data_IF_357231566081
#
_entry.id   IF_357231566081
#
_cell.length_a   1.000
_cell.length_b   1.000
_cell.length_c   1.000
_cell.angle_alpha   90.00
_cell.angle_beta   90.00
_cell.angle_gamma   90.00
#
_symmetry.space_group_name_H-M   'P 1'
#
loop_
_entity.id
_entity.type
_entity.pdbx_description
1 polymer ?
#
# COMPACT_ATOMS: atom_id res chain seq x y z
N UNK A 1 20.78 -6.48 -4.53
CA UNK A 1 18.94 -7.17 -5.57
C UNK A 1 19.21 -8.06 -5.39
N UNK A 2 19.76 -8.78 -6.35
CA UNK A 2 20.08 -10.01 -7.19
C UNK A 2 20.29 -11.09 -6.21
N UNK A 3 21.12 -10.87 -5.44
CA UNK A 3 21.32 -12.04 -3.96
C UNK A 3 19.76 -12.49 -3.67
N UNK A 4 19.05 -11.63 -3.29
CA UNK A 4 18.05 -11.60 -2.22
C UNK A 4 16.68 -11.90 -3.15
N UNK A 5 16.67 -11.99 -4.63
CA UNK A 5 15.74 -12.01 -5.68
C UNK A 5 16.51 -13.87 -5.85
N UNK A 6 16.99 -14.07 -5.73
CA UNK A 6 17.31 -15.71 -6.05
C UNK A 6 17.21 -16.28 -5.06
N UNK A 7 17.58 -15.69 -3.93
CA UNK A 7 17.12 -17.19 -2.77
C UNK A 7 15.34 -17.14 -2.40
N UNK A 8 14.38 -15.75 -2.81
CA UNK A 8 13.38 -15.81 -2.88
C UNK A 8 12.73 -16.84 -4.41
N UNK A 9 13.07 -16.41 -5.15
CA UNK A 9 12.83 -17.50 -6.48
C UNK A 9 13.11 -18.83 -5.53
N UNK A 10 14.11 -19.42 -4.98
CA UNK A 10 14.17 -20.21 -4.59
C UNK A 10 13.14 -20.99 -3.61
N UNK A 11 12.97 -20.09 -2.73
CA UNK A 11 11.63 -19.87 -1.50
C UNK A 11 10.57 -20.78 -2.30
N UNK A 12 10.50 -19.67 -3.43
CA UNK A 12 8.79 -20.23 -4.00
C UNK A 12 8.94 -21.51 -4.86
N UNK A 13 10.20 -22.13 -5.47
CA UNK A 13 10.30 -23.16 -6.53
C UNK A 13 10.09 -24.14 -5.39
N UNK A 14 10.44 -24.18 -3.90
CA UNK A 14 10.67 -25.47 -2.86
C UNK A 14 9.22 -25.23 -2.70
N UNK A 15 8.43 -23.81 -2.26
CA UNK A 15 6.67 -24.18 -1.32
C UNK A 15 5.70 -24.73 -2.97
N UNK A 16 6.31 -24.07 -3.91
CA UNK A 16 5.43 -24.36 -5.01
C UNK A 16 5.25 -25.85 -4.79
N UNK A 17 6.10 -26.84 -4.90
CA UNK A 17 6.20 -28.71 -4.91
C UNK A 17 5.24 -28.69 -3.93
N UNK A 18 4.80 -28.31 -2.84
CA UNK A 18 3.68 -28.75 -1.63
C UNK A 18 2.60 -28.31 -2.03
N UNK A 19 2.42 -27.25 -3.06
CA UNK A 19 1.31 -26.63 -3.08
C UNK A 19 0.53 -25.32 -2.23
N UNK A 20 2.19 -24.70 -1.78
CA UNK A 20 2.33 -23.53 -0.68
C UNK A 20 2.66 -22.37 -1.40
N UNK A 21 1.90 -21.44 -1.74
CA UNK A 21 2.06 -19.48 -1.95
C UNK A 21 2.73 -19.06 -1.57
N UNK A 22 3.56 -18.34 -1.49
CA UNK A 22 4.44 -17.73 -1.07
C UNK A 22 4.14 -15.98 -1.27
N UNK A 23 3.81 -14.74 -0.16
CA UNK A 23 3.43 -13.93 -0.50
C UNK A 23 4.52 -13.29 0.19
N UNK A 24 4.87 -11.66 -0.70
CA UNK A 24 5.38 -10.68 0.28
C UNK A 24 4.72 -9.95 0.99
N UNK A 25 4.94 -9.34 1.91
CA UNK A 25 4.67 -8.91 2.64
C UNK A 25 5.68 -7.47 2.72
N UNK A 26 4.83 -5.75 2.47
CA UNK A 26 5.64 -4.86 2.41
C UNK A 26 4.81 -3.80 3.46
N UNK A 27 5.74 -2.57 3.53
CA UNK A 27 4.60 -1.52 3.84
C UNK A 27 5.37 -0.37 2.90
N UNK A 28 4.53 -0.26 1.69
CA UNK A 28 4.48 0.33 0.74
C UNK A 28 2.80 1.35 -0.17
N UNK A 29 3.20 2.44 -0.40
CA UNK A 29 4.87 3.11 -0.70
C UNK A 29 5.36 3.64 0.95
N UNK A 30 6.34 2.92 1.36
CA UNK A 30 7.34 3.87 2.55
C UNK A 30 7.52 5.20 2.10
N UNK A 31 7.60 6.28 3.07
CA UNK A 31 8.24 7.07 3.47
C UNK A 31 9.35 6.99 3.06
N UNK A 32 10.36 7.64 2.20
CA UNK A 32 11.54 8.00 2.41
C UNK A 32 12.73 8.27 3.33
N UNK A 33 13.72 7.70 3.92
CA UNK A 33 14.64 7.97 5.10
C UNK A 33 15.25 9.22 4.84
N UNK A 34 16.08 9.66 5.54
CA UNK A 34 16.78 11.14 5.30
C UNK A 34 18.02 10.83 4.42
N UNK A 35 18.49 9.51 4.18
CA UNK A 35 20.07 9.44 3.67
C UNK A 35 19.20 8.56 2.22
N UNK A 36 18.01 8.58 1.73
CA UNK A 36 17.59 8.19 0.72
C UNK A 36 17.99 9.12 -0.71
N UNK A 37 18.45 9.21 -1.69
CA UNK A 37 18.91 10.01 -3.10
C UNK A 37 17.46 10.35 -3.59
N UNK A 38 16.45 9.08 -3.60
CA UNK A 38 15.45 8.76 -4.05
C UNK A 38 14.50 10.62 -4.59
N UNK A 39 14.00 11.26 -3.19
CA UNK A 39 13.31 12.40 -3.20
C UNK A 39 14.00 13.36 -4.00
N UNK A 40 15.49 13.61 -3.70
CA UNK A 40 16.40 14.35 -4.55
C UNK A 40 16.60 14.52 -5.69
N UNK A 41 17.12 13.47 -6.45
CA UNK A 41 16.21 13.22 -7.63
C UNK A 41 15.26 13.24 -8.31
N UNK A 42 13.95 12.61 -7.69
CA UNK A 42 12.82 12.50 -8.45
C UNK A 42 11.91 13.76 -7.58
N UNK A 43 11.67 14.85 -7.58
CA UNK A 43 10.78 15.62 -6.72
C UNK A 43 9.89 15.64 -6.86
N UNK A 44 8.89 14.99 -8.16
CA UNK A 44 8.07 14.73 -8.71
C UNK A 44 7.12 13.46 -8.12
N UNK A 45 7.40 13.13 -7.04
CA UNK A 45 7.10 11.80 -6.47
C UNK A 45 6.87 12.38 -5.19
N UNK A 46 7.33 13.34 -4.50
CA UNK A 46 7.31 13.47 -2.97
C UNK A 46 6.05 14.43 -2.90
N UNK A 47 5.34 13.98 -1.86
CA UNK A 47 4.07 14.43 -1.42
C UNK A 47 4.25 15.22 -0.05
N UNK A 48 3.51 15.79 0.97
CA UNK A 48 3.95 16.83 2.13
C UNK A 48 4.23 15.69 2.91
N UNK A 49 5.19 16.37 4.31
CA UNK A 49 6.22 15.63 4.94
C UNK A 49 5.20 15.15 6.02
N UNK A 50 5.85 13.65 6.30
CA UNK A 50 5.00 12.85 7.50
C UNK A 50 5.48 13.49 8.76
N UNK A 51 4.57 13.06 9.89
CA UNK A 51 5.14 13.05 11.47
C UNK A 51 6.31 12.65 11.58
N UNK A 52 7.22 12.18 10.82
CA UNK A 52 8.69 11.85 11.33
C UNK A 52 9.82 13.00 10.44
N UNK A 53 9.41 14.05 9.71
CA UNK A 53 9.64 15.18 8.98
C UNK A 53 10.26 14.47 7.90
N UNK A 54 9.57 13.36 7.34
CA UNK A 54 10.32 12.96 5.98
C UNK A 54 9.15 13.09 4.74
N UNK A 55 9.50 13.26 3.51
CA UNK A 55 9.11 13.83 2.54
C UNK A 55 7.89 12.22 2.66
N UNK A 56 6.53 12.07 2.33
CA UNK A 56 5.57 11.17 2.38
C UNK A 56 5.77 10.80 0.61
N UNK A 57 4.80 9.59 -0.20
CA UNK A 57 4.82 9.25 -1.19
C UNK A 57 3.51 10.47 -1.92
N UNK A 58 3.71 10.72 -2.63
CA UNK A 58 2.29 11.60 -3.53
C UNK A 58 1.81 10.84 -4.46
N UNK A 59 1.09 10.15 -4.31
CA UNK A 59 -0.19 8.84 -5.11
C UNK A 59 -0.89 9.97 -6.43
N UNK A 60 -0.86 11.39 -6.10
CA UNK A 60 -1.48 11.93 -7.13
C UNK A 60 -0.38 12.55 -8.48
N UNK A 61 0.81 11.97 -8.18
CA UNK A 61 1.82 12.72 -9.13
C UNK A 61 1.74 11.39 -10.30
N UNK A 62 1.83 11.74 -11.70
CA UNK A 62 1.54 10.48 -12.38
C UNK A 62 3.14 9.80 -12.54
N UNK A 63 4.28 10.45 -12.49
CA UNK A 63 5.42 9.98 -12.33
C UNK A 63 5.31 8.93 -10.96
N UNK A 64 4.67 9.16 -9.81
CA UNK A 64 4.72 8.23 -8.67
C UNK A 64 3.56 7.28 -8.71
N UNK A 65 2.75 7.18 -9.55
CA UNK A 65 1.88 5.89 -9.98
C UNK A 65 2.89 4.89 -11.17
N UNK A 66 3.18 5.73 -11.74
CA UNK A 66 3.87 5.08 -12.57
C UNK A 66 5.12 4.00 -12.08
N UNK A 67 6.10 4.85 -10.87
CA UNK A 67 6.96 3.98 -9.71
C UNK A 67 6.38 2.98 -9.02
N UNK A 68 5.58 3.00 -9.11
CA UNK A 68 4.49 1.60 -7.85
C UNK A 68 4.57 0.68 -9.11
N UNK A 69 3.72 1.07 -10.28
CA UNK A 69 3.53 0.32 -11.54
C UNK A 69 5.09 -0.74 -11.74
N UNK A 70 5.56 0.04 -11.97
CA UNK A 70 7.66 -0.74 -12.33
C UNK A 70 7.66 -1.20 -11.20
N UNK A 71 8.21 -1.06 -10.12
CA UNK A 71 8.39 -1.88 -8.92
C UNK A 71 7.26 -3.14 -8.47
N UNK A 72 6.38 -2.94 -8.82
CA UNK A 72 5.66 -4.48 -9.02
C UNK A 72 5.10 -5.25 -10.19
N UNK A 73 5.59 -4.60 -10.72
CA UNK A 73 5.56 -5.31 -12.32
C UNK A 73 7.20 -5.93 -12.14
N UNK A 74 8.43 -5.22 -11.98
CA UNK A 74 9.85 -5.54 -11.81
C UNK A 74 9.60 -7.32 -11.19
N UNK A 75 8.97 -6.82 -9.86
CA UNK A 75 9.04 -8.09 -9.02
C UNK A 75 8.47 -8.73 -9.58
N UNK A 76 7.24 -8.98 -9.92
CA UNK A 76 6.75 -10.31 -10.37
C UNK A 76 7.00 -10.87 -12.08
N UNK A 77 7.77 -9.88 -12.11
CA UNK A 77 8.57 -10.56 -13.45
C UNK A 77 9.40 -11.54 -12.84
N UNK A 78 11.12 -10.68 -12.27
CA UNK A 78 11.33 -11.21 -11.43
C UNK A 78 11.44 -12.47 -10.66
N UNK A 79 10.29 -12.90 -10.11
CA UNK A 79 9.76 -14.19 -9.22
C UNK A 79 8.31 -14.68 -10.00
N UNK A 80 7.81 -14.75 -10.99
CA UNK A 80 6.62 -15.26 -11.76
C UNK A 80 5.70 -16.08 -10.67
N UNK A 81 6.38 -17.12 -9.98
CA UNK A 81 5.46 -17.55 -9.00
C UNK A 81 5.03 -17.36 -7.79
N UNK A 82 5.36 -15.63 -8.00
CA UNK A 82 4.57 -15.59 -6.42
C UNK A 82 3.04 -15.58 -6.37
N UNK A 83 2.76 -15.67 -5.14
CA UNK A 83 1.14 -15.98 -4.78
C UNK A 83 0.73 -14.28 -4.95
N UNK A 84 1.23 -13.60 -4.09
CA UNK A 84 0.65 -12.30 -4.64
C UNK A 84 1.67 -11.05 -3.15
N UNK A 85 1.12 -9.95 -3.36
CA UNK A 85 1.52 -9.40 -2.45
C UNK A 85 0.75 -8.24 -1.05
N UNK A 86 1.01 -8.70 -0.09
CA UNK A 86 0.28 -7.69 1.36
C UNK A 86 0.86 -6.54 1.35
N UNK A 87 0.07 -5.69 1.57
CA UNK A 87 0.60 -4.71 1.72
C UNK A 87 -0.55 -3.71 3.33
N UNK A 88 0.54 -3.00 3.67
CA UNK A 88 0.44 -2.11 4.64
C UNK A 88 -0.10 -0.97 4.01
N UNK A 89 -0.86 -0.45 3.27
CA UNK A 89 -1.34 0.77 2.65
C UNK A 89 -1.80 1.99 3.69
N UNK A 90 -2.12 1.82 4.78
CA UNK A 90 -2.51 2.57 5.68
C UNK A 90 -2.35 1.99 6.98
N UNK A 91 -1.68 3.09 8.00
CA UNK A 91 -1.74 2.13 9.42
C UNK A 91 -0.43 3.13 10.10
N UNK A 92 -0.36 2.65 11.39
CA UNK A 92 1.07 3.49 11.99
C UNK A 92 2.06 3.73 11.33
N UNK A 93 2.44 3.00 10.05
CA UNK A 93 3.83 3.97 9.56
C UNK A 93 3.68 4.60 8.51
N UNK A 94 4.40 6.08 8.24
CA UNK A 94 3.90 6.41 7.34
C UNK A 94 4.35 6.28 5.76
N UNK A 95 3.10 5.82 4.55
CA UNK A 95 3.01 5.18 3.70
C UNK A 95 3.24 6.71 2.83
N UNK A 96 1.52 6.77 2.14
CA UNK A 96 1.36 8.24 1.65
C UNK A 96 1.19 9.20 2.33
N UNK A 97 0.68 10.33 1.51
CA UNK A 97 0.47 11.87 2.54
C UNK A 97 -0.85 11.53 2.99
N UNK A 98 -1.79 10.19 3.01
CA UNK A 98 -2.43 9.80 4.35
C UNK A 98 -2.28 9.85 5.68
N UNK A 99 -0.69 8.63 5.84
CA UNK A 99 -0.30 8.69 6.84
C UNK A 99 0.04 9.36 7.92
N UNK A 100 0.07 10.95 7.14
CA UNK A 100 -0.48 12.22 8.19
C UNK A 100 -1.90 12.66 8.92
N UNK A 101 -2.80 11.91 8.31
CA UNK A 101 -4.02 12.02 8.22
C UNK A 101 -4.80 11.60 9.74
N UNK A 102 -4.56 10.70 9.27
CA UNK A 102 -4.73 8.99 10.27
C UNK A 102 -4.74 8.40 11.99
N UNK A 103 -3.54 8.07 12.00
CA UNK A 103 -2.72 7.87 13.30
C UNK A 103 -3.22 8.97 14.34
N UNK A 104 -3.24 10.48 13.95
CA UNK A 104 -3.03 11.61 14.75
C UNK A 104 -4.57 12.38 14.73
N UNK A 105 -5.38 12.08 14.32
CA UNK A 105 -6.73 12.49 14.06
C UNK A 105 -6.80 14.05 13.20
N UNK A 106 -5.86 14.04 12.19
CA UNK A 106 -5.95 14.97 11.42
C UNK A 106 -7.01 15.04 10.70
N UNK A 107 -8.21 15.83 10.47
CA UNK A 107 -9.38 15.53 9.41
C UNK A 107 -9.39 16.14 8.18
N UNK A 108 -7.66 16.95 8.00
CA UNK A 108 -7.62 17.79 6.87
C UNK A 108 -6.59 16.74 5.39
N UNK A 109 -6.64 17.07 4.26
CA UNK A 109 -6.05 16.46 3.63
C UNK A 109 -4.71 17.59 3.91
N UNK A 110 -3.54 16.79 3.68
CA UNK A 110 -2.08 17.50 4.24
C UNK A 110 -1.67 18.32 3.07
N UNK A 111 -2.16 18.46 1.97
CA UNK A 111 -1.89 18.63 0.25
C UNK A 111 -3.16 20.31 0.57
N UNK A 112 -3.42 21.02 1.63
CA UNK A 112 -4.18 22.07 1.56
C UNK A 112 -4.39 22.94 0.48
N UNK A 113 -5.17 22.68 -0.73
CA UNK A 113 -5.60 23.83 -2.01
C UNK A 113 -4.85 23.14 -2.92
N UNK A 114 -3.79 21.97 -2.94
CA UNK A 114 -2.85 21.49 -3.78
C UNK A 114 -3.29 20.10 -4.53
N UNK A 115 -4.49 19.84 -3.33
CA UNK A 115 -4.95 18.56 -3.72
C UNK A 115 -6.62 18.11 -3.47
N UNK A 116 -7.35 17.94 -4.19
CA UNK A 116 -8.51 18.37 -3.90
C UNK A 116 -9.31 16.54 -3.72
N UNK A 117 -8.66 15.77 -3.65
CA UNK A 117 -8.75 14.12 -3.74
C UNK A 117 -9.60 13.86 -2.21
N UNK A 118 -10.55 12.80 -2.17
CA UNK A 118 -11.16 12.36 -1.37
C UNK A 118 -10.16 10.76 -0.62
N UNK A 119 -9.86 10.47 0.63
CA UNK A 119 -9.07 9.49 1.44
C UNK A 119 -9.08 8.35 0.15
N UNK A 120 -10.43 8.35 -0.23
CA UNK A 120 -10.82 6.68 -1.19
C UNK A 120 -9.83 6.80 -2.45
N UNK A 121 -9.73 7.97 -2.67
CA UNK A 121 -9.41 8.07 -4.31
C UNK A 121 -7.60 8.21 -4.16
N UNK A 122 -7.21 8.70 -3.16
CA UNK A 122 -5.67 8.52 -2.56
C UNK A 122 -5.04 7.32 -2.46
N UNK A 123 -6.04 6.44 -2.26
CA UNK A 123 -5.66 4.92 -1.63
C UNK A 123 -5.80 4.29 -2.95
N UNK A 124 -6.86 4.29 -3.43
CA UNK A 124 -6.92 3.98 -4.96
C UNK A 124 -5.69 4.03 -5.46
N UNK A 125 -5.10 4.88 -6.05
CA UNK A 125 -3.98 6.09 -6.73
C UNK A 125 -2.91 4.64 -6.03
N UNK A 126 -2.88 4.65 -5.21
CA UNK A 126 -1.57 3.72 -4.53
C UNK A 126 -2.22 2.45 -4.95
N UNK A 127 -3.15 1.63 -4.59
CA UNK A 127 -3.27 0.24 -4.82
C UNK A 127 -3.36 0.05 -6.30
N UNK A 128 -4.24 0.83 -7.01
CA UNK A 128 -4.63 0.58 -8.68
C UNK A 128 -3.22 0.11 -9.01
N UNK A 129 -2.01 1.01 -9.37
CA UNK A 129 -1.25 1.05 -10.13
C UNK A 129 -0.06 -0.22 -9.78
N UNK A 130 -0.42 -0.34 -8.56
CA UNK A 130 0.25 -1.77 -7.55
C UNK A 130 -0.09 -3.26 -8.41
N UNK A 131 -1.62 -3.19 -8.39
CA UNK A 131 -2.28 -3.86 -8.86
C UNK A 131 -2.16 -4.46 -10.30
N UNK A 132 -2.11 -3.03 -11.41
CA UNK A 132 -2.07 -3.09 -12.61
C UNK A 132 -0.32 -3.91 -12.85
N UNK A 133 0.77 -3.21 -12.15
CA UNK A 133 2.19 -3.81 -12.46
C UNK A 133 1.85 -5.31 -11.87
N UNK A 134 1.62 -5.29 -11.30
CA UNK A 134 1.53 -7.39 -10.42
C UNK A 134 1.02 -8.12 -11.71
N UNK A 135 -0.50 -7.62 -12.17
CA UNK A 135 -0.79 -8.61 -13.26
C UNK A 135 -0.47 -8.23 -14.09
N UNK A 136 0.43 -7.12 -14.88
CA UNK A 136 0.75 -7.54 -15.89
C UNK A 136 1.88 -8.41 -15.80
N UNK A 137 2.64 -8.73 -15.32
CA UNK A 137 3.79 -10.05 -15.10
C UNK A 137 2.92 -11.25 -14.64
N UNK A 138 1.85 -10.99 -13.60
CA UNK A 138 1.51 -12.45 -13.46
C UNK A 138 0.01 -12.39 -13.28
N UNK A 139 -1.35 -12.30 -13.87
CA UNK A 139 -2.56 -12.03 -13.86
C UNK A 139 -3.14 -12.91 -12.90
N UNK A 140 -2.90 -13.88 -12.48
CA UNK A 140 -3.14 -15.04 -11.20
C UNK A 140 -2.59 -14.38 -9.68
N UNK A 141 -2.08 -13.60 -9.92
CA UNK A 141 -0.96 -12.84 -8.23
C UNK A 141 -2.56 -11.96 -7.71
N UNK A 142 -2.61 -11.74 -5.73
CA UNK A 142 -3.46 -11.09 -5.75
C UNK A 142 -2.85 -9.98 -4.26
N UNK A 143 -3.19 -9.12 -4.93
CA UNK A 143 -3.23 -8.14 -3.93
C UNK A 143 -3.90 -7.63 -2.51
N UNK A 144 -3.12 -8.02 -1.91
CA UNK A 144 -4.15 -8.03 -0.74
C UNK A 144 -3.43 -6.27 -0.04
N UNK A 145 -4.45 -5.36 0.45
CA UNK A 145 -4.14 -4.24 0.79
C UNK A 145 -5.03 -4.21 2.56
N UNK A 146 -4.14 -4.24 3.28
CA UNK A 146 -4.46 -3.88 4.53
C UNK A 146 -4.03 -3.01 5.29
N UNK A 147 -5.68 -2.69 5.62
CA UNK A 147 -5.82 -1.23 6.19
C UNK A 147 -5.64 -1.56 8.24
N UNK A 148 -4.30 -1.56 8.49
CA UNK A 148 -4.00 -1.80 9.50
C UNK A 148 -4.66 -1.19 10.75
N UNK A 149 -4.81 0.41 10.86
CA UNK A 149 -5.39 0.61 12.19
C UNK A 149 -6.28 2.06 12.00
N UNK A 150 -7.07 1.67 11.16
CA UNK A 150 -8.72 2.43 10.72
C UNK A 150 -9.39 3.04 12.02
N UNK A 151 -8.70 3.37 12.75
CA UNK A 151 -9.70 3.52 14.42
C UNK A 151 -10.63 4.18 14.35
N UNK A 152 -10.08 5.55 14.03
CA UNK A 152 -11.19 6.77 14.11
C UNK A 152 -11.96 7.30 12.52
N UNK A 153 -11.00 6.33 11.60
CA UNK A 153 -11.69 6.95 10.32
C UNK A 153 -12.57 5.90 9.71
N UNK A 154 -12.60 4.54 10.47
CA UNK A 154 -14.31 4.22 10.00
C UNK A 154 -15.65 4.57 10.78
N UNK A 155 -15.41 5.63 11.03
CA UNK A 155 -16.42 6.83 11.49
C UNK A 155 -16.52 8.10 10.31
N UNK A 156 -15.81 7.92 9.56
CA UNK A 156 -15.63 8.89 8.28
C UNK A 156 -16.35 8.25 7.25
N UNK A 157 -16.97 7.35 6.88
CA UNK A 157 -17.28 6.61 5.82
C UNK A 157 -16.35 6.58 4.31
N UNK A 158 -15.03 6.91 4.34
CA UNK A 158 -14.35 6.55 3.31
C UNK A 158 -13.58 5.36 3.17
N UNK A 159 -13.66 4.35 4.31
CA UNK A 159 -13.62 2.68 4.29
C UNK A 159 -14.85 2.27 3.14
N UNK A 160 -15.97 3.18 3.15
CA UNK A 160 -17.12 2.47 2.52
C UNK A 160 -16.72 2.70 0.77
N UNK A 161 -16.16 3.84 0.56
CA UNK A 161 -16.36 4.26 -0.65
C UNK A 161 -15.19 2.92 -1.80
N UNK A 162 -14.28 2.45 -0.80
CA UNK A 162 -13.16 1.64 -1.35
C UNK A 162 -13.41 0.74 -2.03
N UNK A 163 -14.50 -0.60 -1.97
CA UNK A 163 -15.08 -0.98 -3.02
C UNK A 163 -15.32 -0.50 -4.46
N UNK A 164 -15.89 0.26 -4.07
CA UNK A 164 -16.72 0.90 -5.99
C UNK A 164 -14.67 1.76 -6.39
N UNK A 165 -13.94 2.00 -5.52
CA UNK A 165 -13.11 2.44 -5.93
C UNK A 165 -12.02 1.42 -6.64
N UNK A 166 -12.24 0.15 -6.60
CA UNK A 166 -11.12 -0.71 -6.49
C UNK A 166 -11.22 -1.73 -7.62
N UNK A 167 -10.60 -2.31 -8.02
CA UNK A 167 -10.75 -3.75 -9.10
C UNK A 167 -11.17 -4.92 -8.02
N UNK A 168 -11.89 -6.10 -8.82
CA UNK A 168 -12.12 -6.87 -8.34
C UNK A 168 -10.65 -7.65 -7.48
N UNK A 169 -9.43 -7.48 -8.64
CA UNK A 169 -8.29 -8.40 -7.93
C UNK A 169 -7.71 -7.54 -6.77
N UNK A 170 -8.23 -6.64 -6.22
CA UNK A 170 -7.66 -5.54 -4.54
C UNK A 170 -8.15 -6.20 -3.45
N UNK A 171 -8.08 -7.35 -2.28
CA UNK A 171 -8.41 -7.87 -1.55
C UNK A 171 -8.32 -6.73 -0.41
N UNK A 172 -9.07 -6.41 0.37
CA UNK A 172 -9.02 -5.53 1.64
C UNK A 172 -9.69 -6.50 2.70
N UNK A 173 -8.44 -5.85 2.80
CA UNK A 173 -8.37 -6.82 4.21
C UNK A 173 -8.43 -5.42 6.15
N UNK A 174 -8.95 -5.82 6.91
CA UNK A 174 -9.43 -5.30 8.02
C UNK A 174 -8.78 -5.59 9.58
N UNK A 175 -8.35 -5.00 9.97
CA UNK A 175 -7.94 -5.61 11.66
C UNK A 175 -9.28 -6.11 12.56
N UNK A 176 -9.88 -7.06 12.78
CA UNK A 176 -10.82 -7.64 14.18
C UNK A 176 -10.69 -6.91 14.96
N UNK A 177 -11.42 -6.36 15.50
CA UNK A 177 -11.95 -5.85 17.22
C UNK A 177 -10.88 -4.53 17.91
N UNK A 178 -10.21 -4.32 16.42
CA UNK A 178 -8.92 -3.47 16.78
C UNK A 178 -9.68 -2.44 17.65
N UNK A 179 -9.05 -2.15 19.17
CA UNK A 179 -8.96 -1.03 19.78
C UNK A 179 -11.06 -0.56 20.28
N UNK A 180 -11.78 -1.42 19.81
CA UNK A 180 -13.09 -1.36 20.56
C UNK A 180 -13.58 -2.94 21.55
N UNK A 181 -14.36 -2.46 22.14
CA UNK A 181 -15.08 -3.53 23.24
C UNK A 181 -16.13 -3.44 22.55
N UNK A 182 -16.63 -4.87 21.76
CA UNK A 182 -17.57 -5.44 20.96
C UNK A 182 -18.59 -6.56 21.92
N UNK A 183 -19.89 -6.00 22.42
CA UNK A 183 -20.74 -6.86 22.83
C UNK A 183 -20.70 -8.30 21.69
N UNK A 184 -20.44 -9.42 22.22
CA UNK A 184 -20.26 -10.81 21.33
C UNK A 184 -21.39 -11.76 22.07
N UNK A 185 -22.33 -11.99 21.33
CA UNK A 185 -23.42 -13.15 22.10
C UNK A 185 -23.76 -13.04 23.10
N UNK A 186 -23.89 -11.73 23.70
CA UNK A 186 -24.96 -10.91 24.87
C UNK A 186 -23.57 -10.95 26.08
N UNK A 187 -22.69 -10.86 25.69
CA UNK A 187 -21.34 -10.65 26.74
C UNK A 187 -20.26 -9.84 26.30
#
# INVERSE_FOLDING_TARGET
AEKRLEKLRRSVEKCRRYGIKIWVFCIEPFNWGPTNPCPAGHPELKGPLAYTGMPSFCPNSEAARQYLYECTNSLFSAVPDLGGLITISHGERPTSCLSTLSVYGHKKNPCEGKCDLSIGEILSKVLLPMADGMHAANPKAELISWLYMPYRDQLSGWIYEMPERLTKDVILAFNFESGCNKEQLGK
#
